data_IF_764897792235
#
_entry.id   IF_764897792235
#
_cell.length_a   1.000
_cell.length_b   1.000
_cell.length_c   1.000
_cell.angle_alpha   90.00
_cell.angle_beta   90.00
_cell.angle_gamma   90.00
#
_symmetry.space_group_name_H-M   'P 1'
#
loop_
_entity.id
_entity.type
_entity.pdbx_description
1 polymer ?
#
# COMPACT_ATOMS: atom_id res chain seq x y z
N UNK A 1 -1.11 -21.68 9.89
CA UNK A 1 -1.05 -20.38 10.11
C UNK A 1 -2.44 -19.64 9.22
N UNK A 2 -3.42 -19.04 9.58
CA UNK A 2 -4.23 -18.08 8.46
C UNK A 2 -3.72 -16.84 7.97
N UNK A 3 -3.52 -16.56 6.69
CA UNK A 3 -3.66 -15.73 5.48
C UNK A 3 -4.75 -14.87 5.35
N UNK A 4 -4.39 -13.39 5.57
CA UNK A 4 -4.81 -11.88 4.76
C UNK A 4 -4.71 -11.90 3.94
N UNK A 5 -5.06 -11.47 2.84
CA UNK A 5 -4.59 -10.34 1.42
C UNK A 5 -5.26 -9.31 1.75
N UNK A 6 -4.57 -8.11 1.64
CA UNK A 6 -5.57 -6.42 1.28
C UNK A 6 -5.10 -6.05 0.28
N UNK A 7 -5.98 -5.73 -0.67
CA UNK A 7 -5.76 -5.67 -2.04
C UNK A 7 -6.59 -3.74 -1.92
N UNK A 8 -5.07 -2.99 -2.56
CA UNK A 8 -5.48 -1.88 -2.65
C UNK A 8 -5.96 -1.37 -4.15
N UNK A 9 -6.52 -0.94 -4.49
CA UNK A 9 -7.41 -1.17 -6.34
C UNK A 9 -7.36 0.70 -6.30
N UNK A 10 -7.01 1.68 -5.49
CA UNK A 10 -7.44 2.66 -6.34
C UNK A 10 -6.48 4.03 -6.07
N UNK A 11 -5.54 4.64 -6.84
CA UNK A 11 -4.54 5.87 -7.02
C UNK A 11 -5.73 7.14 -6.28
N UNK A 12 -4.56 7.93 -6.02
CA UNK A 12 -5.43 9.14 -4.91
C UNK A 12 -5.57 10.35 -5.69
N UNK A 13 -6.64 10.56 -6.11
CA UNK A 13 -7.03 11.62 -6.14
C UNK A 13 -8.60 11.76 -4.80
N UNK A 14 -8.16 12.42 -4.03
CA UNK A 14 -9.19 12.78 -2.77
C UNK A 14 -8.79 11.13 -1.37
N UNK A 15 -8.44 10.15 -2.28
CA UNK A 15 -8.63 8.79 -1.39
C UNK A 15 -7.36 8.50 -0.76
N UNK A 16 -5.91 9.13 -0.76
CA UNK A 16 -4.88 9.30 0.13
C UNK A 16 -4.85 8.34 1.70
N UNK A 17 -5.96 9.53 2.61
CA UNK A 17 -6.09 8.32 3.67
C UNK A 17 -6.77 7.13 3.77
N UNK A 18 -7.41 6.96 2.62
CA UNK A 18 -7.70 5.37 3.02
C UNK A 18 -6.47 4.34 2.82
N UNK A 19 -5.96 4.85 1.93
CA UNK A 19 -4.63 4.26 1.74
C UNK A 19 -3.47 4.32 2.84
N UNK A 20 -3.13 5.01 3.61
CA UNK A 20 -2.35 4.93 4.42
C UNK A 20 -3.37 4.21 6.03
N UNK A 21 -4.87 4.64 5.75
CA UNK A 21 -5.48 3.50 7.07
C UNK A 21 -4.98 1.81 6.43
N UNK A 22 -5.42 1.66 5.25
CA UNK A 22 -5.19 -0.07 4.89
C UNK A 22 -3.29 -0.50 5.36
N UNK A 23 -2.76 0.81 4.97
CA UNK A 23 -1.09 -0.25 5.39
C UNK A 23 -1.33 0.14 6.96
N UNK A 24 -1.77 0.94 7.69
CA UNK A 24 -2.02 1.17 9.15
C UNK A 24 -2.41 -0.40 9.56
N UNK A 25 -3.58 -0.83 9.35
CA UNK A 25 -3.75 -2.15 9.06
C UNK A 25 -3.16 -3.43 9.09
N UNK A 26 -2.72 -3.30 7.65
CA UNK A 26 -2.12 -4.55 7.63
C UNK A 26 -0.36 -4.72 8.09
N UNK A 27 -0.20 -3.36 8.96
CA UNK A 27 0.80 -3.15 9.77
C UNK A 27 0.87 -3.92 11.52
N UNK A 28 -0.76 -3.73 11.70
CA UNK A 28 -1.09 -3.83 12.93
C UNK A 28 -1.62 -5.10 12.97
N UNK A 29 -1.80 -5.94 11.65
CA UNK A 29 -1.98 -7.24 11.78
C UNK A 29 -1.07 -8.23 12.09
N UNK A 30 -0.14 -7.76 11.14
CA UNK A 30 1.12 -8.72 10.79
C UNK A 30 1.94 -8.31 12.64
N UNK A 31 1.95 -7.47 13.13
CA UNK A 31 2.50 -7.44 14.26
C UNK A 31 1.85 -7.95 15.54
N UNK A 32 0.28 -8.63 15.63
CA UNK A 32 0.25 -9.64 16.21
C UNK A 32 0.85 -10.88 16.02
N UNK A 33 1.91 -10.84 15.06
CA UNK A 33 2.01 -12.26 14.78
C UNK A 33 1.23 -13.71 14.43
N UNK A 34 0.03 -13.51 14.68
CA UNK A 34 -0.47 -14.61 14.93
C UNK A 34 -1.29 -15.03 12.77
N UNK A 35 -1.03 -13.63 11.85
CA UNK A 35 -1.56 -13.31 11.05
C UNK A 35 -0.11 -13.64 9.86
N UNK A 36 0.00 -14.06 8.44
CA UNK A 36 0.77 -13.51 7.92
C UNK A 36 -0.82 -12.52 6.91
N UNK A 37 -0.08 -11.59 6.71
CA UNK A 37 -0.76 -10.74 5.54
C UNK A 37 0.01 -9.93 4.41
N UNK A 38 -0.62 -10.09 3.36
CA UNK A 38 -0.30 -9.69 1.90
C UNK A 38 -0.78 -8.85 1.72
N UNK A 39 -0.20 -7.33 1.64
CA UNK A 39 -0.42 -6.30 1.20
C UNK A 39 -0.41 -6.79 -0.80
N UNK A 40 -1.62 -6.18 -1.10
CA UNK A 40 -1.18 -6.49 -2.99
C UNK A 40 -1.82 -4.81 -3.10
N UNK A 41 -0.78 -4.08 -3.97
CA UNK A 41 -0.75 -2.66 -4.67
C UNK A 41 -1.41 -2.96 -5.95
N UNK A 42 -2.43 -2.49 -6.44
CA UNK A 42 -2.46 -2.41 -7.98
C UNK A 42 -1.97 -1.44 -8.93
N UNK A 43 -2.08 -0.84 -9.87
CA UNK A 43 -0.88 -0.33 -10.79
C UNK A 43 -1.03 1.59 -10.12
N UNK A 44 -2.20 1.57 -9.42
CA UNK A 44 -2.85 3.01 -9.19
C UNK A 44 -2.40 2.99 -7.98
N UNK A 45 -2.47 2.06 -7.15
CA UNK A 45 -2.09 2.46 -5.25
C UNK A 45 -0.24 2.20 -5.47
N UNK A 46 -0.03 2.03 -6.66
CA UNK A 46 1.58 2.21 -6.22
C UNK A 46 1.70 3.35 -5.91
N UNK A 47 1.35 4.45 -6.08
CA UNK A 47 1.60 5.84 -5.91
C UNK A 47 1.32 6.20 -4.41
N UNK A 48 0.99 5.80 -3.49
CA UNK A 48 0.73 5.24 -1.88
C UNK A 48 2.88 5.03 -1.66
N UNK A 49 3.30 4.75 -2.36
CA UNK A 49 4.58 4.73 -2.43
C UNK A 49 5.47 5.32 -2.51
N UNK A 50 5.01 6.34 -2.99
CA UNK A 50 5.77 7.73 -3.57
C UNK A 50 6.06 8.49 -2.38
N UNK A 51 7.22 8.98 -2.03
CA UNK A 51 7.97 9.44 -1.43
C UNK A 51 7.74 11.03 -1.28
N UNK A 52 6.77 11.55 -0.28
CA UNK A 52 6.64 13.01 -0.46
C UNK A 52 7.57 14.33 -0.70
N UNK A 53 9.18 13.57 -0.73
CA UNK A 53 10.43 14.35 -0.74
C UNK A 53 10.89 14.41 -2.44
N UNK A 54 10.58 14.90 -3.14
CA UNK A 54 11.48 15.89 -4.03
C UNK A 54 12.85 15.23 -4.97
N UNK A 55 12.35 13.74 -4.94
CA UNK A 55 13.69 13.00 -5.95
C UNK A 55 13.18 12.56 -7.19
N UNK A 56 13.70 13.00 -8.38
CA UNK A 56 13.42 13.04 -10.10
C UNK A 56 12.03 11.87 -10.11
N UNK A 57 11.16 12.32 -10.80
CA UNK A 57 9.83 11.41 -11.36
C UNK A 57 10.62 10.34 -12.05
N UNK A 58 11.20 9.05 -11.62
CA UNK A 58 11.45 7.87 -12.24
C UNK A 58 10.22 7.29 -12.43
N UNK A 59 9.11 7.96 -14.01
CA UNK A 59 7.44 7.21 -14.13
C UNK A 59 7.96 5.22 -13.80
N UNK A 60 7.22 5.04 -12.74
CA UNK A 60 7.38 3.50 -13.08
C UNK A 60 6.76 2.50 -13.94
N UNK A 61 6.73 3.61 -15.30
CA UNK A 61 6.40 2.67 -16.39
C UNK A 61 8.13 2.23 -16.85
N UNK A 62 8.91 2.31 -16.71
CA UNK A 62 10.25 2.43 -16.99
C UNK A 62 10.58 0.38 -16.48
N UNK A 63 10.04 0.41 -16.19
CA UNK A 63 10.46 -1.45 -15.62
C UNK A 63 9.71 -2.43 -16.57
#
# INVERSE_FOLDING_TARGET
MKRVAILCQSAPEGKRRLAEEALRLAAGLTATGRLRVDLILSSSALLLLQPDLGGPIGSWDSI
#
